data_IF_009863795521
#
_entry.id   IF_009863795521
#
_cell.length_a   1.000
_cell.length_b   1.000
_cell.length_c   1.000
_cell.angle_alpha   90.00
_cell.angle_beta   90.00
_cell.angle_gamma   90.00
#
_symmetry.space_group_name_H-M   'P 1'
#
loop_
_entity.id
_entity.type
_entity.pdbx_description
1 polymer ?
#
# COMPACT_ATOMS: atom_id res chain seq x y z
N UNK A 1 -7.75 -4.77 -12.22
CA UNK A 1 -6.11 -4.05 -12.84
C UNK A 1 -5.29 -4.66 -11.90
N UNK A 2 -3.97 -5.52 -12.45
CA UNK A 2 -2.95 -5.67 -11.12
C UNK A 2 -2.13 -4.67 -11.05
N UNK A 3 -1.55 -4.81 -9.93
CA UNK A 3 -0.39 -3.99 -9.45
C UNK A 3 1.09 -4.62 -9.40
N UNK A 4 2.06 -4.10 -10.50
CA UNK A 4 3.07 -4.65 -10.40
C UNK A 4 4.41 -4.17 -9.42
N UNK A 5 4.63 -4.91 -8.63
CA UNK A 5 5.74 -4.32 -7.48
C UNK A 5 7.00 -5.70 -7.81
N UNK A 6 7.15 -6.15 -8.76
CA UNK A 6 8.48 -6.50 -8.68
C UNK A 6 8.27 -8.62 -9.79
N UNK A 7 9.56 -9.09 -9.74
CA UNK A 7 9.63 -10.30 -10.12
C UNK A 7 10.88 -10.85 -10.22
N UNK A 8 10.07 -12.15 -9.66
CA UNK A 8 11.59 -13.12 -8.74
C UNK A 8 12.52 -13.83 -9.28
N UNK A 9 12.47 -13.98 -10.81
CA UNK A 9 13.36 -14.03 -11.34
C UNK A 9 14.53 -13.05 -11.57
N UNK A 10 14.43 -12.05 -11.26
CA UNK A 10 15.25 -10.94 -11.67
C UNK A 10 16.07 -10.53 -10.39
N UNK A 11 14.89 -10.59 -9.29
CA UNK A 11 15.46 -9.93 -7.84
C UNK A 11 15.05 -10.74 -6.84
N UNK A 12 15.69 -11.08 -5.26
CA UNK A 12 15.12 -11.40 -4.49
C UNK A 12 13.82 -11.29 -4.23
N UNK A 13 12.91 -12.39 -3.45
CA UNK A 13 11.78 -11.68 -3.07
C UNK A 13 11.93 -10.44 -1.56
N UNK A 14 12.77 -10.76 -0.86
CA UNK A 14 13.37 -10.09 0.39
C UNK A 14 13.53 -8.66 -0.17
N UNK A 15 14.05 -8.31 -1.17
CA UNK A 15 14.29 -6.98 -2.34
C UNK A 15 13.28 -6.63 -2.83
N UNK A 16 12.61 -6.98 -3.22
CA UNK A 16 10.49 -7.01 -3.72
C UNK A 16 10.28 -6.18 -2.82
N UNK A 17 10.37 -7.28 -1.64
CA UNK A 17 9.34 -6.57 -0.89
C UNK A 17 9.89 -5.44 0.06
N UNK A 18 11.55 -5.54 0.70
CA UNK A 18 11.69 -4.68 1.14
C UNK A 18 11.52 -3.02 0.55
N UNK A 19 12.09 -3.29 -0.88
CA UNK A 19 12.64 -2.04 -1.50
C UNK A 19 11.54 -1.59 -2.42
N UNK A 20 10.26 -2.32 -2.93
CA UNK A 20 9.40 -1.73 -3.93
C UNK A 20 8.86 -0.49 -3.47
N UNK A 21 8.68 0.35 -3.54
CA UNK A 21 7.91 1.63 -3.42
C UNK A 21 6.40 1.47 -3.06
N UNK A 22 6.03 0.72 -4.10
CA UNK A 22 4.88 0.05 -3.27
C UNK A 22 4.34 -0.54 -2.58
N UNK A 23 5.26 -1.75 -1.99
CA UNK A 23 5.17 -2.07 -0.46
C UNK A 23 5.54 -0.97 0.80
N UNK A 24 6.73 0.16 0.11
CA UNK A 24 6.88 0.60 1.20
C UNK A 24 5.73 1.75 1.40
N UNK A 25 5.46 2.65 0.75
CA UNK A 25 4.39 3.37 0.62
C UNK A 25 2.69 2.54 1.75
N UNK A 26 2.52 1.16 1.17
CA UNK A 26 1.73 0.48 1.82
C UNK A 26 1.51 0.33 3.49
N UNK A 27 2.75 -0.06 3.74
CA UNK A 27 3.50 0.17 4.97
C UNK A 27 3.57 1.46 5.74
N UNK A 28 3.29 2.88 4.98
CA UNK A 28 3.50 4.02 5.51
C UNK A 28 2.00 4.44 6.09
N UNK A 29 1.16 4.87 6.93
CA UNK A 29 -0.24 4.80 6.93
C UNK A 29 0.21 6.87 7.21
N UNK A 30 1.03 7.46 6.79
CA UNK A 30 1.12 8.41 6.59
C UNK A 30 0.86 9.49 4.98
N UNK A 31 0.85 8.01 4.02
CA UNK A 31 0.56 7.86 2.58
C UNK A 31 -0.75 8.08 2.43
N UNK A 32 -1.75 7.61 3.35
CA UNK A 32 -3.20 7.36 3.10
C UNK A 32 -3.87 8.63 2.98
N UNK A 33 -5.05 8.70 1.99
CA UNK A 33 -5.67 9.88 1.95
C UNK A 33 -6.72 10.06 1.99
N UNK A 34 -8.33 10.96 2.31
CA UNK A 34 -9.25 11.19 3.03
C UNK A 34 -9.31 10.90 4.28
N UNK A 35 -10.49 9.80 4.75
CA UNK A 35 -10.54 9.59 6.40
C UNK A 35 -9.75 8.72 6.66
N UNK A 36 -9.05 8.09 6.04
CA UNK A 36 -7.88 7.14 6.83
C UNK A 36 -6.88 8.13 7.01
N UNK A 37 -6.61 9.42 6.29
CA UNK A 37 -5.21 9.98 6.49
C UNK A 37 -4.77 10.56 7.71
N UNK A 38 -6.20 10.94 8.33
CA UNK A 38 -6.28 11.94 9.40
C UNK A 38 -6.54 11.36 10.34
N UNK A 39 -7.38 10.16 10.45
CA UNK A 39 -7.56 9.24 11.45
C UNK A 39 -5.93 8.50 12.55
N UNK A 40 -6.72 8.91 13.58
CA UNK A 40 -6.02 8.88 14.77
C UNK A 40 -5.28 7.36 14.74
N UNK A 41 -6.27 6.44 14.67
CA UNK A 41 -6.03 5.11 13.99
C UNK A 41 -5.27 4.10 13.29
N UNK A 42 -4.74 5.46 12.54
CA UNK A 42 -4.37 5.00 10.51
C UNK A 42 -3.37 3.76 11.22
N UNK A 43 -2.48 3.86 12.20
CA UNK A 43 -1.00 3.33 12.56
C UNK A 43 -1.45 1.63 13.37
N UNK A 44 -2.57 1.67 13.34
CA UNK A 44 -2.98 0.47 14.05
C UNK A 44 -4.28 -0.31 13.48
N UNK A 45 -5.31 0.18 12.72
CA UNK A 45 -5.83 -0.51 12.20
C UNK A 45 -5.44 -0.11 10.49
N UNK A 46 -4.73 0.76 9.95
CA UNK A 46 -4.89 0.85 8.30
C UNK A 46 -6.27 0.68 7.42
N UNK A 47 -6.70 -0.08 7.53
CA UNK A 47 -8.10 -0.50 6.77
C UNK A 47 -7.68 -1.46 5.78
N UNK A 48 -8.41 -2.33 5.01
CA UNK A 48 -8.04 -2.89 3.87
C UNK A 48 -8.00 -2.28 2.96
N UNK A 49 -6.51 -2.23 2.39
CA UNK A 49 -6.11 -1.30 1.26
C UNK A 49 -6.38 -2.13 -0.04
N UNK A 50 -6.34 -3.64 -0.45
CA UNK A 50 -6.98 -4.10 -1.05
C UNK A 50 -8.93 -3.51 -1.66
N UNK A 51 -9.55 -3.28 -0.52
CA UNK A 51 -10.60 -2.81 -1.06
C UNK A 51 -10.55 -1.19 -0.96
N UNK A 52 -10.06 -0.55 -0.75
CA UNK A 52 -9.76 0.87 -0.85
C UNK A 52 -9.43 1.08 -2.43
N UNK A 53 -8.72 0.06 -2.76
CA UNK A 53 -8.44 -0.18 -4.28
C UNK A 53 -9.18 -0.59 -5.32
N UNK A 54 -9.96 -1.45 -4.88
CA UNK A 54 -11.41 -2.01 -5.44
C UNK A 54 -12.51 -0.34 -5.70
N UNK A 55 -12.37 0.14 -4.53
CA UNK A 55 -13.27 0.96 -4.67
C UNK A 55 -13.06 2.83 -5.58
N UNK A 56 -11.55 2.50 -4.95
CA UNK A 56 -11.34 4.05 -5.37
C UNK A 56 -10.48 4.12 -6.93
N UNK A 57 -9.70 3.05 -7.51
CA UNK A 57 -8.19 2.82 -7.88
C UNK A 57 -7.46 3.06 -7.50
N UNK A 58 -7.51 3.45 -6.00
CA UNK A 58 -5.93 4.12 -5.75
C UNK A 58 -5.80 3.18 -3.92
N UNK A 59 -4.75 3.20 -4.26
CA UNK A 59 -4.04 2.15 -2.55
C UNK A 59 -4.70 2.69 -1.28
N UNK A 60 -4.09 4.00 -1.65
CA UNK A 60 -4.04 5.36 -0.69
C UNK A 60 -5.20 5.44 -0.31
N UNK A 61 -6.52 5.08 -1.12
CA UNK A 61 -7.47 5.62 -1.02
C UNK A 61 -7.55 7.19 -1.50
N UNK A 62 -8.85 7.90 -1.67
CA UNK A 62 -8.84 9.34 -2.57
C UNK A 62 -9.53 9.95 -1.17
#
# INVERSE_FOLDING_TARGET
>A
MTIKTGNIRTNSLAEIYRNSPVFQNLRNPDKYKGKCGVCEFRYVCGGSRSRAYAMTGGLYGK
#
